data_IF_969800631399
#
_entry.id   IF_969800631399
#
_cell.length_a   1.000
_cell.length_b   1.000
_cell.length_c   1.000
_cell.angle_alpha   90.00
_cell.angle_beta   90.00
_cell.angle_gamma   90.00
#
_symmetry.space_group_name_H-M   'P 1'
#
loop_
_entity.id
_entity.type
_entity.pdbx_description
1 polymer ?
#
# COMPACT_ATOMS: atom_id res chain seq x y z
N UNK A 1 -30.42 29.00 -12.97
CA UNK A 1 -29.97 27.86 -12.10
C UNK A 1 -29.01 28.19 -11.06
N UNK A 2 -29.26 28.01 -10.14
CA UNK A 2 -30.20 27.83 -8.60
C UNK A 2 -28.77 26.24 -8.67
N UNK A 3 -28.28 26.30 -8.33
CA UNK A 3 -28.39 25.43 -7.17
C UNK A 3 -27.06 25.16 -6.65
N UNK A 4 -25.92 26.04 -5.64
CA UNK A 4 -24.74 26.41 -4.77
C UNK A 4 -25.37 27.04 -3.42
N UNK A 5 -26.55 25.98 -3.02
CA UNK A 5 -26.55 25.64 -1.28
C UNK A 5 -25.22 25.20 -0.44
N UNK A 6 -24.36 26.16 0.02
CA UNK A 6 -23.63 25.23 0.39
C UNK A 6 -24.22 24.68 1.97
N UNK A 7 -24.04 23.31 2.51
CA UNK A 7 -24.57 23.23 3.18
C UNK A 7 -23.58 23.30 4.11
N UNK A 8 -23.70 23.95 4.96
CA UNK A 8 -22.44 24.76 5.85
C UNK A 8 -23.61 24.53 7.20
N UNK A 9 -23.73 22.85 7.47
CA UNK A 9 -24.64 22.62 8.87
C UNK A 9 -23.71 21.51 8.93
N UNK A 10 -22.20 21.40 9.29
CA UNK A 10 -21.38 20.48 10.39
C UNK A 10 -22.39 20.71 11.67
N UNK A 11 -23.04 20.34 12.35
CA UNK A 11 -23.09 20.65 14.13
C UNK A 11 -21.90 20.17 14.28
N UNK A 12 -21.18 19.97 15.66
CA UNK A 12 -19.89 20.58 16.31
C UNK A 12 -20.38 18.63 16.65
N UNK A 13 -18.64 18.02 15.92
CA UNK A 13 -18.68 16.67 16.71
C UNK A 13 -19.18 16.51 18.01
N UNK A 14 -18.54 17.91 18.81
CA UNK A 14 -18.89 17.41 20.35
C UNK A 14 -20.19 17.71 20.58
N UNK A 15 -21.37 18.16 19.76
CA UNK A 15 -22.53 18.14 20.03
C UNK A 15 -24.02 16.62 20.03
N UNK A 16 -22.64 15.82 18.68
CA UNK A 16 -23.69 14.51 18.83
C UNK A 16 -23.09 13.41 19.91
N UNK A 17 -24.50 12.76 20.02
CA UNK A 17 -24.20 12.04 21.73
C UNK A 17 -24.21 10.94 21.12
N UNK A 18 -24.60 10.32 19.81
CA UNK A 18 -24.77 8.90 19.15
C UNK A 18 -23.61 8.81 18.59
N UNK A 19 -22.83 8.02 19.03
CA UNK A 19 -21.04 7.48 18.81
C UNK A 19 -20.80 6.90 17.07
N UNK A 20 -22.11 6.41 16.74
CA UNK A 20 -22.09 5.34 15.54
C UNK A 20 -21.96 7.00 14.55
N UNK A 21 -23.22 7.52 14.57
CA UNK A 21 -23.41 9.16 13.96
C UNK A 21 -21.83 9.95 14.16
N UNK A 22 -21.46 10.23 15.05
CA UNK A 22 -20.01 11.09 15.26
C UNK A 22 -18.91 10.11 14.48
N UNK A 23 -18.85 9.06 14.57
CA UNK A 23 -17.75 8.16 13.72
C UNK A 23 -18.33 8.25 12.16
N UNK A 24 -19.20 8.17 11.72
CA UNK A 24 -19.82 8.72 10.07
C UNK A 24 -19.49 9.98 9.79
N UNK A 25 -19.78 11.00 11.03
CA UNK A 25 -19.12 12.76 10.77
C UNK A 25 -17.86 12.47 10.46
N UNK A 26 -16.99 12.24 10.89
CA UNK A 26 -15.64 12.55 11.05
C UNK A 26 -15.04 11.02 9.92
N UNK A 27 -15.04 10.41 9.26
CA UNK A 27 -15.45 9.55 8.30
C UNK A 27 -15.83 10.64 6.98
N UNK A 28 -16.86 11.53 7.15
CA UNK A 28 -17.26 12.45 6.20
C UNK A 28 -16.19 13.76 6.15
N UNK A 29 -15.56 13.52 7.20
CA UNK A 29 -14.64 15.38 7.43
C UNK A 29 -13.59 14.66 6.78
N UNK A 30 -12.79 13.78 7.18
CA UNK A 30 -11.39 12.69 6.61
C UNK A 30 -11.62 12.81 5.09
N UNK A 31 -12.82 12.06 4.35
CA UNK A 31 -13.34 12.03 3.10
C UNK A 31 -13.07 13.59 2.29
N UNK A 32 -13.73 14.54 2.71
CA UNK A 32 -13.45 15.63 2.07
C UNK A 32 -12.27 16.65 1.91
N UNK A 33 -11.65 16.14 3.18
CA UNK A 33 -10.48 16.96 3.25
C UNK A 33 -9.09 16.09 2.69
N UNK A 34 -9.23 14.72 2.00
CA UNK A 34 -8.32 14.05 1.40
C UNK A 34 -7.91 14.86 0.37
N UNK A 35 -6.74 14.57 0.27
CA UNK A 35 -5.60 14.71 -0.67
C UNK A 35 -4.09 13.26 -0.82
N UNK A 36 -3.59 13.89 -2.09
CA UNK A 36 -2.72 12.65 -2.75
C UNK A 36 -1.48 12.44 -1.13
N UNK A 37 -1.18 13.84 -0.33
CA UNK A 37 -0.37 13.74 0.67
C UNK A 37 -0.74 13.58 1.85
N UNK A 38 -1.97 13.23 2.40
CA UNK A 38 -2.80 12.77 3.52
C UNK A 38 -2.84 11.24 3.67
N UNK A 39 -2.66 10.40 2.54
CA UNK A 39 -2.91 9.10 2.73
C UNK A 39 -1.55 8.27 2.57
N UNK A 40 -2.08 7.20 3.10
CA UNK A 40 -1.03 6.08 2.79
C UNK A 40 0.07 5.95 1.79
N UNK A 41 -0.07 6.78 0.66
CA UNK A 41 1.00 6.83 -0.47
C UNK A 41 2.30 7.01 -0.10
N UNK A 42 3.50 6.63 -0.67
CA UNK A 42 4.90 6.79 -0.66
C UNK A 42 4.60 7.98 -1.04
N UNK A 43 6.04 9.02 -1.13
CA UNK A 43 6.68 10.18 -1.19
C UNK A 43 6.50 9.80 -3.18
N UNK A 44 7.74 8.82 -3.29
CA UNK A 44 7.46 7.97 -4.80
C UNK A 44 6.50 7.45 -5.27
N UNK A 45 5.28 7.02 -4.68
CA UNK A 45 4.07 6.80 -5.27
C UNK A 45 3.49 7.72 -5.66
N UNK A 46 3.18 9.26 -4.77
CA UNK A 46 2.68 10.72 -5.41
C UNK A 46 3.43 11.13 -6.41
N UNK A 47 4.98 11.22 -6.76
CA UNK A 47 5.65 11.77 -7.68
C UNK A 47 5.35 11.15 -8.99
N UNK A 48 5.43 9.54 -8.80
CA UNK A 48 4.79 8.54 -9.93
C UNK A 48 3.53 9.68 -10.30
N UNK A 49 2.14 9.35 -9.37
CA UNK A 49 0.65 9.79 -9.89
C UNK A 49 1.41 11.36 -10.50
N UNK A 50 2.07 12.22 -10.29
CA UNK A 50 1.22 13.38 -10.90
C UNK A 50 2.46 13.70 -11.50
N UNK A 51 3.71 12.65 -11.81
CA UNK A 51 4.42 12.87 -13.31
C UNK A 51 4.40 11.65 -14.39
N UNK A 52 3.62 11.06 -14.62
CA UNK A 52 3.79 9.99 -15.66
C UNK A 52 4.36 9.82 -16.27
N UNK A 53 4.97 8.69 -16.63
CA UNK A 53 6.11 8.81 -17.54
C UNK A 53 5.27 8.57 -19.20
N UNK A 54 6.12 10.01 -20.32
CA UNK A 54 5.71 10.44 -21.04
C UNK A 54 6.13 9.17 -22.44
N UNK A 55 7.25 8.47 -21.86
CA UNK A 55 7.59 7.41 -22.88
C UNK A 55 8.05 6.38 -22.29
N UNK A 56 8.08 5.26 -23.53
CA UNK A 56 8.96 4.16 -23.12
C UNK A 56 10.35 3.99 -22.36
N UNK A 57 10.61 3.87 -21.04
CA UNK A 57 12.18 3.89 -20.06
C UNK A 57 12.75 3.17 -21.24
N UNK A 58 13.86 3.49 -20.91
CA UNK A 58 15.44 3.04 -21.87
C UNK A 58 15.51 1.70 -21.00
N UNK A 59 15.41 1.85 -19.81
CA UNK A 59 15.77 0.47 -18.87
C UNK A 59 15.00 -0.91 -19.54
N UNK A 60 13.65 -0.80 -19.95
CA UNK A 60 13.08 -1.85 -20.91
C UNK A 60 13.84 -2.10 -21.72
N UNK A 61 15.21 -1.85 -22.26
CA UNK A 61 15.75 -2.27 -23.59
C UNK A 61 17.25 -3.01 -22.95
N UNK A 62 17.27 -2.62 -21.77
CA UNK A 62 18.56 -3.28 -21.28
C UNK A 62 18.37 -5.17 -20.34
N UNK A 63 19.67 -5.52 -21.19
CA UNK A 63 19.70 -7.28 -20.96
C UNK A 63 19.90 -7.45 -19.72
N UNK A 64 20.17 -7.07 -18.52
CA UNK A 64 20.58 -7.12 -17.44
C UNK A 64 19.07 -7.22 -16.64
N UNK A 65 18.21 -6.00 -17.01
CA UNK A 65 16.95 -5.83 -16.83
C UNK A 65 16.18 -7.21 -16.83
N UNK A 66 16.25 -7.44 -18.40
CA UNK A 66 15.46 -8.24 -19.10
C UNK A 66 15.59 -9.97 -18.18
N UNK A 67 17.21 -9.66 -17.72
CA UNK A 67 17.33 -10.98 -17.38
C UNK A 67 16.53 -11.52 -15.90
N UNK A 68 16.71 -10.25 -15.46
CA UNK A 68 16.66 -10.20 -13.87
C UNK A 68 14.79 -10.12 -13.73
N UNK A 69 14.13 -9.70 -14.80
CA UNK A 69 12.71 -9.38 -15.22
C UNK A 69 12.32 -11.51 -15.58
N UNK A 70 12.99 -12.04 -16.25
CA UNK A 70 12.50 -13.38 -16.46
C UNK A 70 12.41 -14.05 -15.23
N UNK A 71 13.91 -14.09 -14.98
CA UNK A 71 14.44 -14.89 -13.74
C UNK A 71 13.42 -14.68 -12.48
N UNK A 72 12.90 -12.92 -12.05
CA UNK A 72 11.90 -12.83 -11.43
C UNK A 72 10.38 -13.73 -11.74
N UNK A 73 9.83 -13.50 -12.94
CA UNK A 73 8.91 -13.98 -13.29
C UNK A 73 8.87 -15.85 -13.37
N UNK A 74 9.96 -16.10 -13.36
CA UNK A 74 10.21 -18.04 -13.60
C UNK A 74 10.03 -18.06 -12.10
N UNK A 75 10.21 -16.96 -10.65
CA UNK A 75 10.54 -17.84 -9.50
C UNK A 75 9.33 -17.79 -8.71
N UNK A 76 8.21 -16.89 -9.76
CA UNK A 76 6.68 -17.01 -9.20
C UNK A 76 6.54 -16.75 -7.83
N UNK A 77 5.38 -17.80 -7.37
CA UNK A 77 5.94 -17.93 -5.51
C UNK A 77 7.06 -18.19 -4.80
N UNK A 78 8.10 -18.73 -5.47
CA UNK A 78 9.09 -19.64 -5.02
C UNK A 78 9.72 -18.49 -3.50
N UNK A 79 10.15 -19.05 -2.57
CA UNK A 79 10.98 -17.92 -1.44
C UNK A 79 12.28 -17.10 -2.42
N UNK A 80 12.41 -15.79 -1.15
CA UNK A 80 13.47 -15.12 -2.10
C UNK A 80 14.99 -15.42 -2.22
N UNK A 81 14.78 -16.94 -1.28
CA UNK A 81 16.27 -17.18 -1.33
C UNK A 81 16.53 -17.83 -2.81
N UNK A 82 15.50 -18.21 -3.51
CA UNK A 82 15.51 -19.44 -4.87
C UNK A 82 15.79 -17.91 -5.76
N UNK A 83 15.30 -17.20 -5.91
CA UNK A 83 16.46 -15.71 -6.48
C UNK A 83 17.32 -15.42 -6.27
N UNK A 84 17.73 -15.35 -4.90
CA UNK A 84 19.33 -14.86 -4.80
C UNK A 84 19.98 -15.88 -5.00
N UNK A 85 20.02 -17.18 -4.79
CA UNK A 85 20.30 -18.57 -5.54
C UNK A 85 20.72 -18.34 -6.65
N UNK A 86 19.74 -18.05 -7.53
CA UNK A 86 20.01 -18.32 -8.81
C UNK A 86 20.65 -16.96 -9.58
N UNK A 87 20.34 -15.73 -8.98
CA UNK A 87 21.62 -14.65 -9.44
C UNK A 87 23.07 -14.36 -8.15
N UNK A 88 23.20 -15.17 -7.16
CA UNK A 88 24.54 -15.78 -6.93
C UNK A 88 24.93 -16.68 -7.91
N UNK A 89 24.18 -17.71 -8.59
CA UNK A 89 24.33 -18.78 -9.46
C UNK A 89 25.14 -17.98 -10.92
N UNK A 90 24.15 -17.12 -11.38
CA UNK A 90 24.93 -15.91 -12.79
C UNK A 90 25.72 -15.33 -12.49
N UNK A 91 26.15 -14.45 -11.34
CA UNK A 91 27.24 -13.95 -11.23
C UNK A 91 28.62 -14.28 -10.61
N UNK A 92 28.49 -15.47 -10.52
CA UNK A 92 29.71 -16.72 -10.23
C UNK A 92 30.20 -17.17 -11.89
N UNK A 93 28.81 -16.99 -12.89
CA UNK A 93 29.37 -17.58 -14.36
C UNK A 93 29.74 -16.31 -15.29
N UNK A 94 29.18 -15.06 -14.95
CA UNK A 94 29.10 -13.66 -15.49
C UNK A 94 29.15 -12.42 -14.28
N UNK A 95 30.58 -12.85 -14.01
CA UNK A 95 31.00 -11.54 -13.32
C UNK A 95 30.42 -10.01 -13.36
N UNK A 96 30.43 -9.52 -14.94
CA UNK A 96 29.98 -8.36 -15.36
C UNK A 96 28.64 -8.19 -15.66
N UNK A 97 27.64 -9.24 -15.00
CA UNK A 97 26.54 -9.15 -15.15
C UNK A 97 25.60 -7.99 -14.19
N UNK A 98 25.11 -6.83 -14.79
CA UNK A 98 24.02 -5.90 -13.89
C UNK A 98 23.11 -6.60 -13.09
N UNK A 99 22.82 -7.73 -13.14
CA UNK A 99 21.67 -9.01 -12.97
C UNK A 99 21.10 -8.43 -11.14
N UNK A 100 20.25 -7.75 -11.33
CA UNK A 100 19.35 -6.67 -10.14
C UNK A 100 19.16 -7.66 -8.95
N UNK A 101 19.00 -7.41 -7.84
CA UNK A 101 18.22 -7.91 -6.53
C UNK A 101 16.77 -8.11 -6.37
N UNK A 102 16.29 -9.06 -5.62
CA UNK A 102 15.32 -9.27 -5.60
C UNK A 102 14.28 -8.16 -5.57
N UNK A 103 14.94 -7.26 -4.69
CA UNK A 103 14.37 -6.01 -4.28
C UNK A 103 14.28 -4.98 -4.97
N UNK A 104 15.40 -4.83 -5.87
CA UNK A 104 14.97 -3.83 -7.19
C UNK A 104 14.74 -4.06 -8.38
N UNK A 105 14.64 -5.26 -8.74
CA UNK A 105 13.19 -5.97 -9.04
C UNK A 105 11.83 -5.30 -9.07
N UNK A 106 11.72 -6.18 -8.05
CA UNK A 106 10.56 -5.63 -7.53
C UNK A 106 10.19 -4.32 -7.75
N UNK A 107 10.83 -3.17 -7.04
CA UNK A 107 10.55 -2.21 -7.33
C UNK A 107 10.75 -1.50 -8.35
N UNK A 108 11.60 -2.10 -9.57
CA UNK A 108 10.96 -1.49 -10.84
C UNK A 108 10.00 -1.58 -11.38
N UNK A 109 9.34 -3.11 -10.89
CA UNK A 109 8.08 -4.09 -12.05
C UNK A 109 7.01 -3.10 -10.72
N UNK A 110 7.50 -2.59 -9.77
CA UNK A 110 6.13 -1.89 -9.60
C UNK A 110 5.92 -0.36 -10.30
N UNK A 111 7.24 0.17 -10.17
CA UNK A 111 7.04 1.18 -11.01
C UNK A 111 6.58 1.16 -12.63
N UNK A 112 7.21 0.17 -12.87
CA UNK A 112 6.94 0.06 -14.43
C UNK A 112 5.00 -0.40 -15.06
N UNK A 113 4.88 -0.96 -13.96
CA UNK A 113 3.16 -1.33 -14.08
C UNK A 113 2.31 -0.58 -13.06
N UNK A 114 3.00 0.23 -12.44
CA UNK A 114 1.86 0.85 -11.57
C UNK A 114 1.16 0.56 -10.75
N UNK A 115 1.58 -1.54 -10.36
CA UNK A 115 0.84 -2.10 -9.75
C UNK A 115 1.41 -2.37 -8.39
N UNK A 116 0.86 -1.86 -7.21
CA UNK A 116 1.78 -1.81 -5.77
C UNK A 116 0.04 -2.29 -4.94
N UNK A 117 0.25 -2.34 -3.82
CA UNK A 117 -0.71 -2.77 -2.99
C UNK A 117 -0.37 -1.70 -1.59
N UNK A 118 -1.42 -1.06 -1.12
CA UNK A 118 -1.19 -0.55 -0.03
C UNK A 118 -1.96 -1.48 1.04
N UNK A 119 -0.96 -1.19 2.65
CA UNK A 119 -1.91 -2.20 3.30
C UNK A 119 -2.22 -1.84 4.72
N UNK A 120 -3.43 -2.08 5.23
CA UNK A 120 -4.12 -1.82 6.14
C UNK A 120 -4.42 -2.63 7.33
N UNK A 121 -4.15 -2.67 8.52
CA UNK A 121 -4.30 -3.30 9.43
C UNK A 121 -6.12 -3.54 9.49
N UNK A 122 -6.52 -4.70 9.91
CA UNK A 122 -7.53 -4.49 10.09
C UNK A 122 -8.08 -6.16 11.04
N UNK A 123 -9.45 -5.68 11.41
CA UNK A 123 -9.55 -7.18 12.51
C UNK A 123 -9.97 -8.55 11.83
N UNK A 124 -9.62 -9.45 12.47
CA UNK A 124 -10.05 -10.62 11.98
C UNK A 124 -11.33 -11.19 11.92
N UNK A 125 -12.11 -11.10 12.40
CA UNK A 125 -13.68 -11.39 12.88
C UNK A 125 -14.76 -10.79 11.74
N UNK A 126 -14.02 -9.22 11.30
CA UNK A 126 -15.20 -8.59 10.53
C UNK A 126 -14.46 -7.33 9.64
N UNK A 127 -14.75 -7.01 8.74
CA UNK A 127 -14.17 -6.04 7.80
C UNK A 127 -13.96 -4.41 8.18
N UNK A 128 -13.92 -4.64 9.24
CA UNK A 128 -13.11 -2.91 10.30
C UNK A 128 -11.92 -3.15 10.08
N UNK A 129 -11.67 -2.03 9.28
CA UNK A 129 -10.04 -1.57 9.18
C UNK A 129 -9.72 -0.85 10.03
N UNK A 130 -8.16 -0.56 10.74
CA UNK A 130 -7.73 0.14 11.26
C UNK A 130 -7.08 1.38 10.59
N UNK A 131 -8.69 2.06 10.19
CA UNK A 131 -7.91 3.52 9.68
C UNK A 131 -9.12 4.92 9.85
N UNK A 132 -8.41 6.28 9.48
CA UNK A 132 -9.01 7.48 10.05
C UNK A 132 -9.51 7.30 11.37
N UNK A 133 -10.77 7.82 11.93
CA UNK A 133 -11.03 7.79 12.84
C UNK A 133 -10.58 6.57 14.07
N UNK A 134 -10.35 5.22 13.49
CA UNK A 134 -9.38 4.37 14.55
C UNK A 134 -8.11 3.77 13.73
N UNK A 135 -7.34 4.82 13.39
CA UNK A 135 -5.90 4.78 12.98
C UNK A 135 -5.40 4.23 14.55
N UNK A 136 -5.73 4.79 15.24
CA UNK A 136 -4.58 5.03 16.39
C UNK A 136 -5.36 3.63 17.73
N UNK A 137 -6.42 3.09 16.92
CA UNK A 137 -7.36 2.10 17.80
C UNK A 137 -6.43 0.57 17.98
N UNK A 138 -5.58 0.23 19.22
CA UNK A 138 -5.01 -0.81 19.74
C UNK A 138 -6.09 -1.94 19.64
N UNK A 139 -7.60 -2.12 19.72
CA UNK A 139 -8.45 -2.73 19.84
C UNK A 139 -9.41 -2.54 19.21
N UNK A 140 -10.54 -3.57 18.42
CA UNK A 140 -11.67 -3.33 17.80
C UNK A 140 -12.65 -2.56 18.27
N UNK A 141 -13.22 -1.59 17.99
CA UNK A 141 -14.33 -0.71 18.59
C UNK A 141 -15.49 -1.83 18.87
N UNK A 142 -15.59 -2.85 17.89
CA UNK A 142 -17.21 -3.50 17.89
C UNK A 142 -17.16 -4.67 19.58
N UNK A 143 -15.50 -5.26 19.53
CA UNK A 143 -15.67 -6.24 19.90
C UNK A 143 -14.75 -6.33 21.19
N UNK A 144 -13.75 -5.44 21.05
CA UNK A 144 -12.50 -4.65 22.03
C UNK A 144 -11.14 -6.22 21.71
N UNK A 145 -11.61 -6.90 20.64
CA UNK A 145 -10.48 -7.38 20.50
C UNK A 145 -9.62 -7.32 19.71
N UNK A 146 -7.69 -7.79 19.95
CA UNK A 146 -6.55 -7.17 19.61
C UNK A 146 -6.63 -6.96 18.38
N UNK A 147 -5.86 -5.74 18.38
CA UNK A 147 -5.33 -5.55 16.59
C UNK A 147 -4.10 -6.46 15.95
N UNK A 148 -3.04 -6.51 17.26
CA UNK A 148 -2.10 -6.90 17.04
C UNK A 148 -1.77 -8.37 18.13
N UNK A 149 -1.80 -9.15 16.91
CA UNK A 149 -1.00 -10.80 17.72
C UNK A 149 -0.53 -10.90 19.20
N UNK A 150 -1.32 -11.00 20.19
CA UNK A 150 -0.91 -11.38 21.10
C UNK A 150 0.79 -12.13 21.40
N UNK A 151 0.45 -13.12 20.88
CA UNK A 151 1.50 -14.28 21.19
C UNK A 151 3.13 -13.42 20.84
N UNK A 152 2.81 -12.87 19.50
CA UNK A 152 4.24 -12.22 19.15
C UNK A 152 4.71 -11.06 19.89
N UNK A 153 3.49 -9.96 20.38
CA UNK A 153 3.95 -8.63 21.06
C UNK A 153 4.17 -8.89 22.14
N UNK A 154 4.09 -10.13 23.08
CA UNK A 154 4.12 -10.65 24.07
C UNK A 154 5.63 -10.86 24.10
N UNK A 155 6.23 -12.18 23.02
CA UNK A 155 7.64 -12.64 22.46
C UNK A 155 9.01 -11.52 21.99
N UNK A 156 8.25 -10.82 21.47
CA UNK A 156 8.94 -9.99 20.50
C UNK A 156 9.13 -8.60 20.95
N UNK A 157 7.90 -7.95 21.45
CA UNK A 157 7.78 -6.43 21.54
C UNK A 157 6.87 -5.93 20.13
N UNK A 158 7.05 -7.23 18.73
CA UNK A 158 6.56 -6.40 17.88
C UNK A 158 5.19 -6.33 17.41
N UNK A 159 4.71 -5.25 17.10
CA UNK A 159 3.54 -5.05 16.38
C UNK A 159 2.74 -5.28 15.72
N UNK A 160 2.96 -6.67 15.02
CA UNK A 160 2.39 -7.15 14.43
C UNK A 160 1.05 -7.93 14.28
N UNK A 161 -0.01 -7.17 12.73
CA UNK A 161 -1.42 -6.82 12.72
C UNK A 161 -1.83 -8.57 12.30
N UNK A 162 -3.24 -8.38 13.55
CA UNK A 162 -3.87 -10.50 13.64
C UNK A 162 -4.13 -10.54 11.69
N UNK A 163 -4.39 -9.38 11.03
CA UNK A 163 -5.39 -9.36 9.77
C UNK A 163 -4.52 -8.07 8.93
N UNK A 164 -4.48 -8.02 7.74
CA UNK A 164 -4.31 -7.25 6.62
C UNK A 164 -5.40 -6.49 5.81
N UNK A 165 -6.09 -6.17 5.14
CA UNK A 165 -6.25 -5.82 3.68
C UNK A 165 -5.51 -5.27 2.84
N UNK A 166 -5.46 -5.08 1.56
CA UNK A 166 -4.55 -5.04 0.67
C UNK A 166 -5.49 -4.19 -0.87
N UNK A 167 -5.36 -3.13 -0.58
CA UNK A 167 -6.09 -1.81 -1.56
C UNK A 167 -4.66 -1.42 -2.76
N UNK A 168 -5.30 -1.90 -3.82
CA UNK A 168 -4.06 -1.80 -5.19
C UNK A 168 -4.93 -0.78 -5.84
N UNK A 169 -4.05 0.82 -5.63
CA UNK A 169 -4.07 1.56 -6.09
C UNK A 169 -4.97 1.56 -7.98
N UNK A 170 -5.46 2.61 -8.17
CA UNK A 170 -5.82 2.43 -9.75
C UNK A 170 -5.21 3.47 -10.69
N UNK A 171 -4.72 4.55 -10.08
CA UNK A 171 -4.42 5.80 -10.18
C UNK A 171 -3.40 5.53 -11.32
N UNK A 172 -2.05 4.69 -11.21
CA UNK A 172 -1.33 4.98 -11.94
C UNK A 172 -1.87 3.68 -13.16
N UNK A 173 -2.35 2.92 -13.19
CA UNK A 173 -3.39 2.54 -14.29
C UNK A 173 -3.92 3.06 -15.78
N UNK A 174 -5.18 4.12 -13.96
CA UNK A 174 -5.81 5.02 -15.42
C UNK A 174 -4.84 5.91 -16.38
N UNK A 175 -3.90 6.46 -16.00
CA UNK A 175 -2.93 7.52 -16.49
C UNK A 175 -2.53 6.60 -17.76
N UNK A 176 -1.94 5.22 -17.60
CA UNK A 176 -1.48 4.41 -18.93
C UNK A 176 -2.82 4.49 -20.36
N UNK A 177 -4.08 4.68 -19.82
CA UNK A 177 -4.87 4.41 -20.65
C UNK A 177 -5.21 5.95 -21.64
#
# INVERSE_FOLDING_TARGET
PEDEEAVDGLESLEDVQIDDVRTALHYIQLLRAATLENGDLTADDIESLQNPPSSIPAELYDPDFHLSLDAFLACGNASSDVYTAFRAAVLRRYEDSGMLTLDQIKRRVRNHSGVFSVKHDMYIGSCIAFTGPYADADTCPRCSEPRYDPVILERSGEHVACQTSSTIPLGPQLQAL
#
